data_IF_717177301563
#
_entry.id   IF_717177301563
#
_cell.length_a   1.000
_cell.length_b   1.000
_cell.length_c   1.000
_cell.angle_alpha   90.00
_cell.angle_beta   90.00
_cell.angle_gamma   90.00
#
_symmetry.space_group_name_H-M   'P 1'
#
loop_
_entity.id
_entity.type
_entity.pdbx_description
1 polymer ?
#
# COMPACT_ATOMS: atom_id res chain seq x y z
N UNK A 1 -2.64 5.56 22.28
CA UNK A 1 -4.10 5.01 22.05
C UNK A 1 -4.79 6.10 21.12
N UNK A 2 -5.40 6.17 20.66
CA UNK A 2 -6.30 6.38 19.50
C UNK A 2 -7.42 7.13 20.00
N UNK A 3 -7.68 8.90 19.84
CA UNK A 3 -9.33 8.76 20.39
C UNK A 3 -10.18 8.63 19.77
N UNK A 4 -11.30 8.41 20.55
CA UNK A 4 -12.67 7.81 19.61
C UNK A 4 -12.83 8.52 18.87
N UNK A 5 -12.69 9.93 18.37
CA UNK A 5 -12.73 10.42 17.54
C UNK A 5 -12.12 10.11 16.39
N UNK A 6 -11.07 9.97 16.22
CA UNK A 6 -9.84 9.53 15.59
C UNK A 6 -10.86 8.23 14.86
N UNK A 7 -10.84 7.31 15.48
CA UNK A 7 -11.63 6.16 15.29
C UNK A 7 -12.45 6.19 14.30
N UNK A 8 -13.58 6.60 15.14
CA UNK A 8 -14.59 7.31 14.59
C UNK A 8 -14.83 7.77 13.15
N UNK A 9 -13.73 8.61 13.23
CA UNK A 9 -12.85 9.37 11.55
C UNK A 9 -12.51 8.57 10.64
N UNK A 10 -11.76 7.22 11.02
CA UNK A 10 -11.30 6.19 9.92
C UNK A 10 -12.59 5.43 9.65
N UNK A 11 -13.75 5.01 10.34
CA UNK A 11 -14.83 4.24 10.24
C UNK A 11 -15.90 5.15 9.26
N UNK A 12 -15.62 6.42 9.04
CA UNK A 12 -16.63 7.10 8.64
C UNK A 12 -15.99 7.19 7.01
N UNK A 13 -15.20 7.95 7.26
CA UNK A 13 -13.90 8.22 5.81
C UNK A 13 -14.01 6.83 5.35
N UNK A 14 -13.83 5.29 5.57
CA UNK A 14 -13.60 3.93 4.81
C UNK A 14 -15.20 3.96 4.44
N UNK A 15 -16.10 4.07 5.17
CA UNK A 15 -17.40 3.64 4.89
C UNK A 15 -18.41 4.36 3.71
N UNK A 16 -17.74 5.60 3.16
CA UNK A 16 -18.15 6.18 2.52
C UNK A 16 -16.97 6.78 1.66
N UNK A 17 -16.23 6.40 1.56
CA UNK A 17 -15.00 7.05 0.43
C UNK A 17 -15.36 7.20 -0.85
N UNK A 18 -16.27 6.05 -1.63
CA UNK A 18 -16.62 6.52 -3.16
C UNK A 18 -18.28 6.63 -3.57
N UNK A 19 -18.70 7.36 -2.38
CA UNK A 19 -20.03 7.91 -2.16
C UNK A 19 -20.14 9.29 -1.94
N UNK A 20 -20.94 10.14 -1.84
CA UNK A 20 -21.66 11.27 -2.01
C UNK A 20 -23.26 10.81 -0.63
N UNK A 21 -23.39 10.86 0.02
CA UNK A 21 -24.08 10.41 1.21
C UNK A 21 -24.83 11.20 1.81
N UNK A 22 -26.33 11.09 2.32
CA UNK A 22 -26.91 11.80 3.59
C UNK A 22 -26.51 11.08 4.45
N UNK A 23 -26.80 11.97 6.28
CA UNK A 23 -26.24 11.81 7.11
C UNK A 23 -27.34 10.30 7.34
N UNK A 24 -28.27 9.71 7.13
CA UNK A 24 -29.14 8.56 7.11
C UNK A 24 -27.80 7.51 6.76
N UNK A 25 -27.94 7.90 5.38
CA UNK A 25 -27.06 6.70 4.70
C UNK A 25 -25.44 6.77 5.21
N UNK A 26 -24.52 8.06 6.02
CA UNK A 26 -23.85 7.10 6.42
C UNK A 26 -23.86 6.28 7.70
N UNK A 27 -25.07 6.84 8.82
CA UNK A 27 -24.67 6.38 9.82
C UNK A 27 -25.16 4.84 9.65
N UNK A 28 -26.28 4.24 8.63
CA UNK A 28 -26.02 2.76 7.81
C UNK A 28 -25.08 2.34 7.35
N UNK A 29 -24.02 2.28 6.82
CA UNK A 29 -23.06 2.23 6.44
C UNK A 29 -21.73 2.54 7.72
N UNK A 30 -21.62 2.73 8.41
CA UNK A 30 -20.84 3.21 9.19
C UNK A 30 -21.00 2.71 10.71
N UNK A 31 -22.43 2.22 10.68
CA UNK A 31 -22.68 2.26 12.41
C UNK A 31 -22.76 3.20 13.32
N UNK A 32 -22.33 4.33 12.75
CA UNK A 32 -22.25 5.63 14.01
C UNK A 32 -23.31 6.44 14.15
N UNK A 33 -23.40 6.87 15.23
CA UNK A 33 -24.79 7.57 15.62
C UNK A 33 -24.48 9.07 15.09
N UNK A 34 -25.77 9.61 14.69
CA UNK A 34 -25.87 11.26 14.49
C UNK A 34 -24.99 12.04 15.12
N UNK A 35 -25.21 11.69 16.07
CA UNK A 35 -23.86 12.78 16.95
C UNK A 35 -22.46 12.44 16.64
N UNK A 36 -22.21 11.39 16.95
CA UNK A 36 -20.75 11.03 16.52
C UNK A 36 -20.09 11.93 15.06
N UNK A 37 -21.08 11.31 14.52
CA UNK A 37 -20.70 12.06 12.75
C UNK A 37 -20.72 13.77 13.07
N UNK A 38 -21.66 14.19 13.45
CA UNK A 38 -22.03 15.56 13.52
C UNK A 38 -20.66 16.13 14.44
N UNK A 39 -20.02 15.63 15.38
CA UNK A 39 -18.72 15.68 16.18
C UNK A 39 -17.91 15.44 15.41
N UNK A 40 -17.55 14.51 14.69
CA UNK A 40 -16.15 14.29 13.63
C UNK A 40 -16.30 15.91 12.32
N UNK A 41 -17.62 15.67 11.86
CA UNK A 41 -17.50 16.79 10.86
C UNK A 41 -17.46 17.73 11.54
N UNK A 42 -17.64 18.17 12.52
CA UNK A 42 -17.52 19.55 13.33
C UNK A 42 -16.33 20.26 13.68
N UNK A 43 -15.21 19.34 14.00
CA UNK A 43 -13.57 19.24 14.33
C UNK A 43 -13.02 19.79 13.57
N UNK A 44 -12.44 21.05 13.64
CA UNK A 44 -12.15 21.62 12.25
C UNK A 44 -10.14 21.13 11.78
N UNK A 45 -9.94 20.46 12.69
CA UNK A 45 -8.61 19.28 12.10
C UNK A 45 -9.08 18.53 11.04
N UNK A 46 -10.66 17.99 11.22
CA UNK A 46 -10.66 17.06 9.99
C UNK A 46 -11.71 17.06 9.06
N UNK A 47 -11.71 18.86 8.70
CA UNK A 47 -12.49 19.25 7.77
C UNK A 47 -11.16 19.03 6.33
N UNK A 48 -9.97 18.63 6.36
CA UNK A 48 -10.14 18.10 5.09
C UNK A 48 -9.97 17.21 5.21
N UNK A 49 -10.67 15.83 5.19
CA UNK A 49 -11.07 14.44 4.74
C UNK A 49 -12.58 14.49 4.54
N UNK A 50 -13.37 15.74 4.81
CA UNK A 50 -14.60 15.63 4.05
C UNK A 50 -15.16 16.74 3.36
N UNK A 51 -15.98 16.62 2.34
CA UNK A 51 -17.13 18.01 1.94
C UNK A 51 -18.32 17.32 2.38
N UNK A 52 -18.74 18.84 2.68
CA UNK A 52 -20.02 19.13 3.03
C UNK A 52 -20.70 20.14 1.92
N UNK A 53 -22.13 19.11 1.57
CA UNK A 53 -22.72 20.07 0.46
C UNK A 53 -23.69 19.96 1.48
N UNK A 54 -24.87 21.40 0.96
CA UNK A 54 -25.62 21.63 2.13
C UNK A 54 -27.10 21.98 1.44
N UNK A 55 -27.26 21.97 0.01
CA UNK A 55 -28.43 22.55 -0.86
C UNK A 55 -29.54 22.36 -0.37
N UNK A 56 -30.03 21.22 -0.17
CA UNK A 56 -30.85 20.34 0.44
C UNK A 56 -31.31 19.90 1.49
N UNK A 57 -30.25 18.67 1.58
CA UNK A 57 -30.22 18.19 2.72
C UNK A 57 -28.51 18.03 2.95
N UNK A 58 -27.73 17.73 3.96
CA UNK A 58 -26.56 17.32 4.53
C UNK A 58 -26.36 16.55 3.55
N UNK A 59 -24.88 16.17 2.88
CA UNK A 59 -24.57 15.12 2.36
C UNK A 59 -22.94 15.30 2.46
N UNK A 60 -22.25 14.40 2.91
CA UNK A 60 -21.29 13.88 3.05
C UNK A 60 -20.16 13.30 2.11
N UNK A 61 -19.20 13.93 1.53
CA UNK A 61 -18.35 12.63 0.49
C UNK A 61 -16.69 13.13 1.05
N UNK A 62 -16.02 12.27 0.66
CA UNK A 62 -14.54 12.39 1.19
C UNK A 62 -13.64 13.24 0.31
N UNK A 63 -12.24 13.53 0.81
CA UNK A 63 -11.48 14.18 -0.04
C UNK A 63 -10.68 13.51 0.21
N UNK A 64 -9.90 13.13 -1.20
CA UNK A 64 -8.43 11.96 -0.77
C UNK A 64 -7.44 13.07 -1.21
N UNK A 65 -7.13 14.04 -1.26
CA UNK A 65 -6.25 14.90 -1.69
C UNK A 65 -4.88 15.53 -0.46
N UNK A 66 -5.72 14.89 0.40
CA UNK A 66 -4.49 14.89 1.85
C UNK A 66 -3.88 13.52 2.14
N UNK A 67 -4.10 12.82 1.25
CA UNK A 67 -3.20 11.52 0.81
C UNK A 67 -1.66 11.84 0.42
N UNK A 68 -1.61 12.43 -1.22
CA UNK A 68 -0.74 12.98 -1.90
C UNK A 68 0.00 14.24 -1.23
N UNK A 69 -0.85 15.28 -0.50
CA UNK A 69 -0.47 16.18 0.24
C UNK A 69 0.78 16.14 1.84
N UNK A 70 0.03 15.00 2.39
CA UNK A 70 0.60 14.46 3.63
C UNK A 70 1.72 13.49 3.50
N UNK A 71 2.06 12.55 2.53
CA UNK A 71 2.79 11.88 1.85
C UNK A 71 3.97 13.49 1.68
N UNK A 72 3.43 14.03 0.68
CA UNK A 72 4.42 15.08 0.34
C UNK A 72 5.51 15.79 1.10
N UNK A 73 4.82 16.22 2.09
CA UNK A 73 5.03 16.82 3.34
C UNK A 73 6.43 16.28 4.11
N UNK A 74 6.05 14.73 3.92
CA UNK A 74 7.01 13.50 4.32
C UNK A 74 8.91 13.76 3.86
N UNK A 75 8.67 13.78 2.38
CA UNK A 75 9.53 13.20 1.73
C UNK A 75 9.67 14.69 0.55
N UNK A 76 11.08 14.88 0.21
CA UNK A 76 11.54 15.73 -0.29
C UNK A 76 11.43 16.06 -2.16
N UNK A 77 10.13 16.22 -2.21
CA UNK A 77 9.94 15.79 -3.90
C UNK A 77 9.74 17.78 -4.35
N UNK A 78 9.94 17.84 -5.68
CA UNK A 78 9.34 18.61 -6.55
C UNK A 78 7.95 19.15 -6.86
N UNK A 79 7.63 19.93 -6.92
CA UNK A 79 6.14 20.69 -7.54
C UNK A 79 5.41 19.32 -8.45
N UNK A 80 6.55 19.29 -9.76
CA UNK A 80 5.85 18.32 -10.66
C UNK A 80 5.95 16.75 -10.13
N UNK A 81 6.86 16.36 -9.44
CA UNK A 81 7.10 15.23 -8.33
C UNK A 81 5.65 15.10 -8.07
N UNK A 82 5.26 16.21 -7.29
CA UNK A 82 4.14 16.00 -6.37
C UNK A 82 2.62 16.22 -7.17
N UNK A 83 2.39 16.43 -8.37
CA UNK A 83 1.28 16.47 -9.02
C UNK A 83 1.52 15.03 -9.65
N UNK A 84 2.39 14.25 -9.96
CA UNK A 84 2.11 12.92 -10.23
C UNK A 84 2.05 11.73 -9.31
N UNK A 85 2.60 12.38 -8.06
CA UNK A 85 2.07 11.51 -6.89
C UNK A 85 0.49 11.86 -6.93
N UNK A 86 -0.14 12.97 -6.34
CA UNK A 86 -1.54 13.25 -6.70
C UNK A 86 -2.24 12.48 -7.38
N UNK A 87 -1.96 13.10 -8.96
CA UNK A 87 -2.80 11.97 -9.93
C UNK A 87 -2.87 10.64 -9.98
N UNK A 88 -1.57 9.64 -9.50
CA UNK A 88 -1.86 8.53 -9.94
C UNK A 88 -2.88 8.08 -7.75
N UNK A 89 -2.48 8.76 -6.72
CA UNK A 89 -3.32 8.71 -5.84
C UNK A 89 -4.63 9.23 -6.00
N UNK A 90 -5.51 9.64 -7.25
CA UNK A 90 -6.61 10.22 -7.19
C UNK A 90 -7.17 9.39 -8.12
N UNK A 91 -6.42 8.66 -8.85
CA UNK A 91 -6.70 7.41 -10.05
C UNK A 91 -6.89 6.17 -9.52
N UNK A 92 -5.98 5.61 -8.23
CA UNK A 92 -5.97 4.35 -7.58
C UNK A 92 -6.61 4.26 -6.68
N UNK A 93 -6.31 4.77 -5.59
CA UNK A 93 -6.76 5.08 -4.33
C UNK A 93 -8.21 4.28 -3.80
N UNK A 94 -9.02 4.49 -4.56
CA UNK A 94 -10.37 3.80 -4.36
C UNK A 94 -10.60 2.77 -4.67
N UNK A 95 -9.93 2.33 -5.86
CA UNK A 95 -9.96 0.72 -6.63
C UNK A 95 -9.38 -0.26 -5.49
N UNK A 96 -8.37 0.80 -5.43
CA UNK A 96 -7.10 -0.20 -4.09
C UNK A 96 -8.04 -0.33 -2.81
N UNK A 97 -8.45 0.15 -2.21
CA UNK A 97 -9.29 0.15 -0.65
C UNK A 97 -10.36 -0.45 -1.45
N UNK A 98 -11.29 -0.69 -2.31
CA UNK A 98 -12.10 -1.41 -2.42
C UNK A 98 -11.89 -2.62 -2.87
N UNK A 99 -10.80 -3.28 -3.02
CA UNK A 99 -10.37 -4.53 -3.45
C UNK A 99 -9.62 -5.11 -2.57
N UNK A 100 -8.67 -4.45 -1.67
CA UNK A 100 -7.64 -4.93 -0.57
C UNK A 100 -7.86 -4.59 1.05
N UNK A 101 -9.10 -3.94 1.44
CA UNK A 101 -9.30 -3.32 2.25
C UNK A 101 -11.30 -3.91 2.56
N UNK A 102 -11.62 -4.65 1.85
CA UNK A 102 -13.28 -4.48 1.81
C UNK A 102 -12.75 -6.06 2.53
N UNK A 103 -13.98 -6.68 3.09
CA UNK A 103 -13.84 -7.81 4.15
C UNK A 103 -15.57 -7.93 3.69
N UNK A 104 -16.34 -9.01 2.41
CA UNK A 104 -17.46 -9.28 3.16
C UNK A 104 -18.68 -7.99 2.84
N UNK A 105 -17.81 -7.38 1.49
CA UNK A 105 -18.68 -6.25 1.10
C UNK A 105 -18.50 -4.34 2.07
N UNK A 106 -17.50 -4.65 2.98
CA UNK A 106 -17.55 -3.62 4.21
C UNK A 106 -15.90 -3.59 4.13
N UNK A 107 -15.49 -2.00 3.95
CA UNK A 107 -14.49 -1.42 4.20
C UNK A 107 -13.68 -1.33 5.82
N UNK A 108 -12.94 -1.86 6.00
CA UNK A 108 -13.14 -1.81 7.19
C UNK A 108 -11.73 -2.18 8.12
N UNK A 109 -10.97 -1.07 8.99
CA UNK A 109 -9.48 -0.84 9.56
C UNK A 109 -9.67 -0.99 11.30
N UNK A 110 -8.70 -1.65 11.56
CA UNK A 110 -8.11 -1.34 13.04
C UNK A 110 -7.94 -0.03 13.59
N UNK A 111 -8.79 0.59 13.84
CA UNK A 111 -8.59 2.76 14.47
C UNK A 111 -8.26 2.45 15.65
N UNK A 112 -7.59 1.75 16.57
CA UNK A 112 -7.53 1.46 18.17
C UNK A 112 -6.27 2.11 18.11
N UNK A 113 -5.04 1.08 17.00
CA UNK A 113 -3.65 1.60 16.68
C UNK A 113 -2.97 2.47 16.25
N UNK A 114 -4.07 2.65 14.97
CA UNK A 114 -3.62 3.50 14.06
C UNK A 114 -4.42 4.23 13.57
N UNK A 115 -4.04 5.47 13.27
CA UNK A 115 -4.91 7.01 12.73
C UNK A 115 -5.56 6.22 11.32
N UNK A 116 -6.29 6.88 10.65
CA UNK A 116 -7.18 7.05 9.35
C UNK A 116 -5.39 7.18 8.32
N UNK A 117 -5.30 8.68 8.71
CA UNK A 117 -3.96 8.53 7.79
C UNK A 117 -2.33 8.11 8.12
N UNK A 118 -2.14 7.35 8.92
CA UNK A 118 -1.17 5.94 9.55
C UNK A 118 -1.29 4.94 8.27
N UNK A 119 -2.34 4.44 8.56
CA UNK A 119 -3.23 3.33 7.48
C UNK A 119 -2.59 3.43 6.62
N UNK A 120 -3.12 4.73 5.54
CA UNK A 120 -3.35 5.11 4.23
C UNK A 120 -1.88 5.36 4.04
N UNK A 121 -1.26 5.94 4.63
CA UNK A 121 0.50 6.11 4.27
C UNK A 121 0.77 4.72 4.48
N UNK A 122 0.93 3.79 5.67
CA UNK A 122 1.54 2.82 5.71
C UNK A 122 1.78 2.19 4.81
N UNK A 123 0.48 2.00 4.02
CA UNK A 123 -0.13 0.98 2.84
C UNK A 123 0.32 1.76 1.34
N UNK A 124 0.75 2.75 1.06
CA UNK A 124 1.41 3.30 0.43
C UNK A 124 3.18 3.20 0.45
N UNK A 125 3.87 3.13 2.05
CA UNK A 125 4.98 2.85 2.09
C UNK A 125 5.47 1.43 2.04
N UNK A 126 4.19 0.45 2.56
CA UNK A 126 4.70 -0.76 2.72
C UNK A 126 4.79 -0.97 0.61
N UNK A 127 3.85 -1.09 -0.05
CA UNK A 127 3.75 -1.38 -1.36
C UNK A 127 4.76 -0.42 -2.22
N UNK A 128 5.27 -0.02 -1.82
CA UNK A 128 6.39 1.18 -2.30
C UNK A 128 7.96 0.20 -2.19
N UNK A 129 7.88 -0.38 -1.14
CA UNK A 129 9.36 -0.79 -0.96
C UNK A 129 9.02 -2.63 -1.73
N UNK A 130 7.95 -3.10 -2.15
CA UNK A 130 7.72 -4.30 -2.98
C UNK A 130 7.70 -3.35 -4.62
N UNK A 131 6.94 -2.48 -4.86
CA UNK A 131 6.87 -2.00 -5.71
C UNK A 131 8.83 -1.57 -6.64
N UNK A 132 9.57 -1.08 -5.75
CA UNK A 132 11.04 -0.85 -5.94
C UNK A 132 11.65 -2.45 -6.05
N UNK A 133 10.98 -2.90 -5.41
CA UNK A 133 12.11 -4.59 -5.19
C UNK A 133 11.86 -4.65 -6.78
N UNK A 134 10.29 -5.17 -7.24
CA UNK A 134 9.83 -6.01 -8.68
C UNK A 134 10.70 -5.12 -9.87
N UNK A 135 10.91 -3.77 -9.49
CA UNK A 135 11.41 -2.77 -10.90
C UNK A 135 12.78 -2.89 -10.61
N UNK A 136 13.71 -3.57 -10.19
CA UNK A 136 14.70 -3.71 -9.99
C UNK A 136 15.11 -4.68 -10.15
N UNK A 137 14.48 -6.22 -9.71
CA UNK A 137 14.64 -7.52 -10.14
C UNK A 137 14.16 -8.08 -11.23
N UNK A 138 12.56 -7.59 -11.37
CA UNK A 138 12.01 -8.29 -12.56
C UNK A 138 12.12 -7.67 -14.19
N UNK A 139 12.71 -8.50 -15.00
CA UNK A 139 12.81 -8.49 -16.74
C UNK A 139 12.41 -9.74 -16.95
N UNK A 140 11.20 -9.14 -18.36
CA UNK A 140 10.50 -10.24 -19.07
C UNK A 140 9.61 -11.49 -18.37
N UNK A 141 9.24 -11.07 -16.98
CA UNK A 141 8.78 -11.81 -16.60
C UNK A 141 9.29 -12.62 -15.81
N UNK A 142 10.47 -12.48 -15.86
CA UNK A 142 11.91 -13.26 -15.00
C UNK A 142 12.19 -12.78 -13.87
N UNK A 143 12.39 -13.02 -12.68
CA UNK A 143 13.24 -12.57 -11.55
C UNK A 143 14.80 -12.45 -11.80
N UNK A 144 15.62 -11.87 -12.41
CA UNK A 144 17.12 -12.21 -11.76
C UNK A 144 17.78 -12.13 -10.36
N UNK A 145 17.93 -13.03 -9.45
CA UNK A 145 18.41 -13.22 -8.50
C UNK A 145 19.74 -13.15 -8.43
N UNK A 146 20.94 -13.13 -9.76
CA UNK A 146 22.38 -13.24 -9.79
C UNK A 146 22.53 -11.90 -8.63
N UNK A 147 22.15 -10.63 -8.38
CA UNK A 147 23.17 -10.15 -7.97
C UNK A 147 23.23 -10.34 -6.60
N UNK A 148 21.67 -11.07 -6.55
CA UNK A 148 21.16 -11.25 -4.91
C UNK A 148 22.30 -11.89 -4.11
N UNK A 149 22.04 -13.21 -4.89
CA UNK A 149 22.86 -14.34 -4.38
C UNK A 149 24.57 -14.25 -4.44
N UNK A 150 25.50 -13.79 -5.54
CA UNK A 150 26.67 -13.82 -5.60
C UNK A 150 27.32 -12.96 -4.81
N UNK A 151 26.44 -11.28 -4.08
CA UNK A 151 26.59 -10.56 -2.55
C UNK A 151 26.65 -11.72 -2.09
N UNK A 152 25.70 -12.56 -1.72
CA UNK A 152 25.37 -13.30 -0.61
C UNK A 152 26.06 -14.74 -0.19
N UNK A 153 26.56 -15.27 -1.03
CA UNK A 153 28.01 -16.17 -1.54
C UNK A 153 29.49 -16.23 -1.58
N UNK A 154 29.36 -14.70 -2.14
CA UNK A 154 30.55 -14.35 -2.34
C UNK A 154 31.31 -14.97 -3.89
N UNK A 155 30.44 -15.74 -4.34
CA UNK A 155 30.69 -16.31 -5.62
C UNK A 155 29.59 -15.62 -6.80
N UNK A 156 30.60 -15.89 -7.82
CA UNK A 156 29.33 -15.04 -8.89
C UNK A 156 28.25 -16.81 -9.50
N UNK A 157 27.16 -16.00 -9.81
CA UNK A 157 26.00 -17.06 -9.70
C UNK A 157 24.93 -16.17 -10.50
N UNK A 158 24.98 -16.92 -11.52
CA UNK A 158 23.38 -16.88 -12.18
C UNK A 158 22.05 -17.21 -11.66
N UNK A 159 21.17 -16.40 -11.50
CA UNK A 159 20.16 -17.04 -11.44
C UNK A 159 18.71 -16.36 -11.57
N UNK A 160 17.44 -17.46 -11.89
CA UNK A 160 16.64 -16.53 -12.29
C UNK A 160 15.12 -17.36 -11.65
N UNK A 161 14.06 -16.64 -11.03
CA UNK A 161 13.12 -17.46 -10.42
C UNK A 161 12.15 -16.88 -11.13
N UNK A 162 10.77 -17.58 -10.55
CA UNK A 162 8.99 -16.90 -10.75
C UNK A 162 9.34 -16.54 -9.75
N UNK A 163 8.84 -15.57 -8.91
CA UNK A 163 8.08 -15.49 -7.87
C UNK A 163 6.02 -15.51 -7.80
N UNK A 164 5.58 -15.67 -7.61
CA UNK A 164 4.09 -15.76 -7.17
C UNK A 164 3.76 -14.27 -6.07
N UNK A 165 3.55 -13.39 -6.31
CA UNK A 165 2.85 -12.31 -5.55
C UNK A 165 1.56 -11.51 -6.01
N UNK A 166 0.93 -10.85 -5.67
CA UNK A 166 -0.04 -10.40 -6.22
C UNK A 166 0.32 -8.84 -6.52
N UNK A 167 0.48 -9.02 -7.83
CA UNK A 167 0.98 -8.30 -8.72
C UNK A 167 0.14 -6.72 -8.92
N UNK A 168 -1.53 -7.17 -8.99
CA UNK A 168 -2.26 -6.34 -8.87
C UNK A 168 -2.40 -5.35 -7.79
N UNK A 169 -1.70 -6.10 -6.54
CA UNK A 169 -1.81 -5.10 -5.36
C UNK A 169 -0.42 -4.01 -5.70
N UNK A 170 0.38 -3.82 -6.30
CA UNK A 170 1.21 -2.83 -6.93
C UNK A 170 0.75 -1.94 -7.89
N UNK A 171 -0.46 -2.14 -8.71
CA UNK A 171 -1.14 -1.02 -9.44
C UNK A 171 -1.72 0.09 -8.41
N UNK A 172 -1.59 0.14 -7.15
CA UNK A 172 -1.70 1.31 -6.17
C UNK A 172 -0.88 2.21 -6.60
N UNK A 173 0.66 1.79 -7.01
CA UNK A 173 1.76 2.35 -7.24
C UNK A 173 2.44 2.87 -8.50
N UNK A 174 2.02 1.83 -9.27
CA UNK A 174 2.37 1.44 -10.36
C UNK A 174 2.81 2.79 -12.03
N UNK A 175 1.76 4.24 -11.31
CA UNK A 175 2.03 5.05 -12.14
C UNK A 175 3.21 6.00 -11.47
N UNK A 176 3.61 5.92 -10.70
CA UNK A 176 4.36 6.82 -9.63
C UNK A 176 5.81 6.08 -10.19
N UNK A 177 7.02 7.28 -10.34
CA UNK A 177 7.97 6.91 -10.83
C UNK A 177 8.72 6.36 -9.59
N UNK A 178 10.29 5.59 -10.19
CA UNK A 178 10.97 4.71 -9.14
C UNK A 178 11.47 5.54 -8.15
N UNK A 179 12.09 6.70 -8.38
CA UNK A 179 12.35 8.25 -7.67
C UNK A 179 11.54 8.41 -6.62
N UNK A 180 10.34 8.55 -6.99
CA UNK A 180 9.58 8.83 -5.98
C UNK A 180 8.95 7.79 -4.81
N UNK A 181 8.80 6.32 -5.70
CA UNK A 181 8.72 5.19 -4.53
C UNK A 181 9.60 5.37 -3.76
N UNK A 182 10.84 5.23 -4.03
CA UNK A 182 12.03 5.13 -3.01
C UNK A 182 12.25 6.27 -2.20
N UNK A 183 11.80 7.41 -2.49
CA UNK A 183 11.70 8.43 -1.48
C UNK A 183 10.26 7.99 -0.15
N UNK A 184 9.04 7.51 -0.57
CA UNK A 184 7.94 6.93 -0.15
C UNK A 184 8.14 5.76 0.75
N UNK A 185 8.93 4.87 -0.11
CA UNK A 185 9.25 3.59 0.92
C UNK A 185 10.36 4.11 2.74
N UNK A 186 10.75 5.22 2.48
CA UNK A 186 11.65 5.74 3.21
C UNK A 186 10.70 6.62 4.33
N UNK A 187 9.33 7.10 4.53
CA UNK A 187 9.17 7.83 5.33
C UNK A 187 9.10 6.85 6.31
N UNK A 188 8.71 5.48 6.82
CA UNK A 188 8.86 5.18 8.08
C UNK A 188 9.87 3.74 7.59
N UNK A 189 10.53 3.18 8.36
CA UNK A 189 10.94 1.45 8.17
C UNK A 189 10.11 0.72 7.55
N UNK A 190 8.75 0.39 7.61
CA UNK A 190 8.21 -0.70 6.91
C UNK A 190 8.40 -0.85 5.74
N UNK A 191 8.48 -0.01 4.54
CA UNK A 191 8.73 0.04 3.33
C UNK A 191 10.20 -0.46 3.07
N UNK A 192 11.51 -0.14 3.94
CA UNK A 192 12.55 -0.61 3.74
C UNK A 192 12.29 -2.22 4.18
N UNK A 193 11.44 -2.66 5.44
CA UNK A 193 11.31 -4.02 5.74
C UNK A 193 10.67 -4.84 4.57
N UNK A 194 9.73 -4.12 3.95
CA UNK A 194 9.06 -4.75 2.56
C UNK A 194 9.52 -4.83 1.45
N UNK A 195 10.68 -4.40 0.75
CA UNK A 195 11.43 -4.51 0.06
C UNK A 195 12.74 -5.50 0.72
N UNK A 196 13.20 -5.88 1.94
CA UNK A 196 14.29 -6.68 1.95
C UNK A 196 13.83 -7.78 2.81
N UNK A 197 12.35 -8.31 2.97
CA UNK A 197 11.37 -9.42 3.12
C UNK A 197 11.79 -9.98 1.80
N UNK A 198 11.83 -9.51 0.76
CA UNK A 198 11.76 -10.54 -0.53
C UNK A 198 13.46 -11.07 -0.44
N UNK A 199 14.49 -10.54 -0.59
CA UNK A 199 15.24 -10.80 -0.70
C UNK A 199 15.60 -11.78 0.83
N UNK A 200 14.92 -11.69 2.08
CA UNK A 200 15.26 -12.64 3.16
C UNK A 200 14.53 -13.72 2.74
N UNK A 201 13.07 -14.21 1.98
CA UNK A 201 12.38 -15.05 1.42
C UNK A 201 13.39 -15.77 0.76
N UNK A 202 14.06 -15.21 -0.29
CA UNK A 202 14.47 -15.84 -1.41
C UNK A 202 15.82 -16.14 -0.51
N UNK A 203 16.33 -15.62 0.07
CA UNK A 203 17.91 -16.68 0.62
C UNK A 203 17.43 -17.15 1.79
N UNK A 204 16.34 -17.26 2.27
CA UNK A 204 15.89 -18.99 3.08
C UNK A 204 15.79 -19.60 2.47
N UNK A 205 15.02 -19.39 1.44
CA UNK A 205 14.32 -20.80 0.27
C UNK A 205 15.39 -21.48 -0.14
N UNK A 206 16.51 -20.55 -0.75
CA UNK A 206 17.71 -21.27 -0.94
C UNK A 206 18.49 -22.05 0.01
N UNK A 207 18.73 -21.51 1.14
CA UNK A 207 19.03 -22.09 2.09
C UNK A 207 18.16 -23.67 2.31
N UNK A 208 17.17 -23.90 2.06
CA UNK A 208 16.34 -24.51 2.65
C UNK A 208 16.25 -25.92 1.18
N UNK A 209 15.95 -25.62 0.14
CA UNK A 209 16.70 -26.55 -0.62
C UNK A 209 18.44 -26.76 -1.29
N UNK A 210 18.06 -27.85 -0.04
CA UNK A 210 19.64 -28.58 -0.11
C UNK A 210 20.62 -27.77 -0.90
N UNK A 211 21.81 -27.63 -0.21
CA UNK A 211 22.96 -27.29 -1.28
C UNK A 211 23.58 -27.60 -2.50
N UNK A 212 23.31 -28.93 -2.34
CA UNK A 212 23.64 -29.66 -3.99
C UNK A 212 22.35 -29.00 -4.99
N UNK A 213 21.69 -28.25 -4.93
CA UNK A 213 20.75 -27.66 -6.36
C UNK A 213 20.67 -26.64 -6.60
N UNK A 214 21.48 -25.95 -5.34
CA UNK A 214 21.51 -24.81 -5.87
C UNK A 214 23.10 -24.82 -6.49
N UNK A 215 24.16 -25.76 -6.55
CA UNK A 215 24.88 -26.01 -7.56
C UNK A 215 24.13 -26.90 -8.68
N UNK A 216 23.45 -27.36 -8.58
CA UNK A 216 23.03 -28.11 -9.96
C UNK A 216 21.99 -26.93 -11.06
N UNK A 217 21.51 -25.70 -10.22
CA UNK A 217 20.92 -24.50 -10.94
C UNK A 217 22.12 -24.12 -12.25
N UNK A 218 23.09 -24.07 -11.60
CA UNK A 218 24.66 -23.62 -12.27
C UNK A 218 24.90 -24.15 -14.15
N UNK A 219 23.98 -25.33 -14.06
CA UNK A 219 23.82 -26.30 -15.30
C UNK A 219 22.69 -26.81 -16.08
N UNK A 220 21.28 -26.16 -15.55
CA UNK A 220 20.44 -25.96 -15.99
C UNK A 220 19.05 -25.55 -16.02
N UNK A 221 18.50 -24.50 -17.32
CA UNK A 221 16.95 -23.84 -17.30
C UNK A 221 16.61 -24.81 -16.29
N UNK A 222 15.98 -24.81 -15.05
CA UNK A 222 15.37 -25.78 -14.04
C UNK A 222 14.51 -24.70 -14.20
N UNK A 223 13.41 -24.74 -14.75
CA UNK A 223 11.57 -24.48 -14.88
C UNK A 223 11.10 -24.92 -13.80
N UNK A 224 11.09 -24.45 -12.70
CA UNK A 224 10.39 -24.08 -11.28
C UNK A 224 8.91 -24.15 -11.63
N UNK A 225 8.53 -25.27 -12.11
CA UNK A 225 6.77 -24.83 -12.64
C UNK A 225 5.93 -24.91 -11.76
N UNK A 226 6.01 -24.59 -10.41
CA UNK A 226 5.71 -24.30 -9.70
C UNK A 226 5.93 -22.93 -8.30
N UNK A 227 5.06 -21.92 -8.52
CA UNK A 227 5.11 -21.02 -7.34
C UNK A 227 5.23 -21.26 -6.32
N UNK A 228 6.38 -20.92 -5.51
CA UNK A 228 6.98 -21.38 -3.99
C UNK A 228 5.79 -20.94 -3.02
N UNK A 229 5.68 -19.58 -2.99
CA UNK A 229 4.73 -18.49 -1.94
C UNK A 229 3.90 -17.68 -2.30
N UNK A 230 2.91 -17.74 -1.67
CA UNK A 230 1.91 -16.73 -2.04
C UNK A 230 2.15 -15.87 -0.55
N UNK A 231 2.48 -14.43 -0.45
CA UNK A 231 2.03 -13.53 0.15
C UNK A 231 0.66 -13.09 0.64
N UNK A 232 0.20 -12.91 1.64
CA UNK A 232 -1.11 -12.86 1.98
C UNK A 232 -1.78 -12.90 0.90
#
# INVERSE_FOLDING_TARGET
MISNNEKNLGTLFLSILDSKLTIEKCISKSGLTADSISNIISIPKYEKYFVKNTDKELRLSCKTEWISKDMSKSIKISKSEAKILEEAVKKKFIKHVSKYWNENGIVKRDFELKSLSEWVISEYVFISGFATWFREKEKDNETNLSILLSNATGEDIEASANIEFDQDRLKLVSEIPTQILQKIMNINPAGKIAYRSLDMVIMKAMSEVNPNLAKKMQNNNVTIKKSWWKFW
#
